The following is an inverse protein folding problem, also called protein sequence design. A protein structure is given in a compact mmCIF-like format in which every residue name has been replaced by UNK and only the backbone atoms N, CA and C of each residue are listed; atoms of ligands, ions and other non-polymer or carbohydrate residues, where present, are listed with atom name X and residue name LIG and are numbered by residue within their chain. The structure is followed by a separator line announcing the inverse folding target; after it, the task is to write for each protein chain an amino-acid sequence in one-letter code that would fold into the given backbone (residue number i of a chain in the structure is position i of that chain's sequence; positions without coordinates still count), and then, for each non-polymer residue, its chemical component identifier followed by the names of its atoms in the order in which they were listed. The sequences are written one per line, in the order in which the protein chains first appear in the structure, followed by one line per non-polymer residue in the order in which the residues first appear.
data_IF_217400133656
#
_entry.id   IF_217400133656
#
_cell.length_a   1.000
_cell.length_b   1.000
_cell.length_c   1.000
_cell.angle_alpha   90.00
_cell.angle_beta   90.00
_cell.angle_gamma   90.00
#
_symmetry.space_group_name_H-M   'P 1'
#
loop_
_entity.id
_entity.type
_entity.pdbx_description
1 polymer ?
#
# COMPACT_ATOMS: atom_id res chain seq x y z
N UNK A 1 21.89 -29.93 -24.43
CA UNK A 1 21.33 -29.12 -25.28
C UNK A 1 19.95 -28.53 -24.32
N UNK A 2 21.05 -27.31 -24.11
CA UNK A 2 19.73 -26.58 -23.18
C UNK A 2 18.39 -25.82 -24.34
N UNK A 3 16.94 -26.09 -23.94
CA UNK A 3 16.10 -25.39 -24.94
C UNK A 3 15.89 -24.59 -24.66
N UNK A 4 16.42 -23.49 -24.25
CA UNK A 4 16.26 -21.83 -23.92
C UNK A 4 14.74 -21.80 -24.17
N UNK A 5 13.66 -21.76 -23.27
CA UNK A 5 12.43 -21.42 -23.47
C UNK A 5 12.28 -20.13 -24.15
N UNK A 6 11.75 -19.81 -25.27
CA UNK A 6 11.68 -18.47 -26.01
C UNK A 6 10.46 -17.70 -24.85
N UNK A 7 10.77 -16.73 -24.39
CA UNK A 7 9.83 -16.07 -23.63
C UNK A 7 8.82 -15.83 -24.51
N UNK A 8 7.62 -15.21 -23.79
CA UNK A 8 6.25 -15.42 -24.63
C UNK A 8 6.32 -14.15 -25.87
N UNK A 9 5.75 -14.78 -27.19
CA UNK A 9 6.08 -14.00 -28.09
C UNK A 9 5.59 -12.34 -27.95
N UNK A 10 5.68 -11.35 -28.40
CA UNK A 10 5.40 -10.04 -28.10
C UNK A 10 3.24 -10.06 -28.48
N UNK A 11 2.87 -10.17 -27.17
CA UNK A 11 1.49 -10.07 -27.54
C UNK A 11 0.86 -10.72 -26.97
N UNK A 12 1.62 -12.25 -26.74
CA UNK A 12 0.95 -13.93 -26.85
C UNK A 12 0.86 -13.31 -24.59
N UNK A 13 -0.81 -13.38 -24.33
CA UNK A 13 -0.50 -14.39 -22.37
C UNK A 13 0.02 -15.27 -22.59
N UNK A 14 0.65 -15.01 -20.86
CA UNK A 14 1.35 -15.86 -20.68
C UNK A 14 0.71 -17.52 -20.52
N UNK A 15 1.36 -18.58 -20.09
CA UNK A 15 0.40 -19.97 -19.90
C UNK A 15 0.70 -20.13 -18.65
N UNK A 16 2.04 -19.52 -17.72
CA UNK A 16 1.76 -19.93 -16.22
C UNK A 16 2.98 -18.89 -15.94
N UNK A 17 2.32 -17.94 -14.26
CA UNK A 17 2.84 -17.34 -13.70
C UNK A 17 3.29 -18.18 -12.35
N UNK A 18 4.67 -17.66 -11.74
CA UNK A 18 5.06 -18.30 -9.96
C UNK A 18 4.39 -16.65 -9.51
N UNK A 19 3.68 -17.36 -7.89
CA UNK A 19 3.12 -16.05 -7.31
C UNK A 19 3.82 -15.86 -6.01
N UNK A 20 4.92 -15.51 -6.39
CA UNK A 20 5.85 -14.67 -5.34
C UNK A 20 5.52 -13.60 -3.95
N UNK A 21 4.49 -14.69 -3.56
CA UNK A 21 3.81 -13.78 -2.32
C UNK A 21 2.89 -15.01 -1.75
N UNK A 22 2.67 -14.62 -0.34
CA UNK A 22 1.15 -15.32 0.46
C UNK A 22 0.11 -15.01 0.58
N UNK A 23 -0.79 -15.48 1.54
CA UNK A 23 -1.90 -14.64 1.89
C UNK A 23 -2.95 -14.52 1.00
N UNK A 24 -3.75 -13.53 1.75
CA UNK A 24 -5.24 -13.37 0.52
C UNK A 24 -4.76 -12.66 -0.82
N UNK A 25 -3.46 -12.20 -0.81
CA UNK A 25 -3.10 -11.54 -2.48
C UNK A 25 -2.78 -12.44 -3.24
N UNK A 26 -1.82 -13.19 -2.96
CA UNK A 26 -1.56 -15.00 -3.59
C UNK A 26 -3.00 -15.41 -4.11
N UNK A 27 -3.87 -15.53 -3.14
CA UNK A 27 -5.37 -16.38 -3.91
C UNK A 27 -5.72 -15.34 -4.74
N UNK A 28 -5.59 -14.02 -4.57
CA UNK A 28 -6.03 -12.44 -5.58
C UNK A 28 -5.86 -12.86 -7.07
N UNK A 29 -4.43 -12.81 -7.02
CA UNK A 29 -3.72 -13.42 -8.41
C UNK A 29 -3.69 -14.22 -9.07
N UNK A 30 -4.10 -15.40 -7.97
CA UNK A 30 -4.25 -16.81 -8.75
C UNK A 30 -6.22 -16.66 -9.18
N UNK A 31 -7.16 -16.17 -9.21
CA UNK A 31 -8.19 -15.68 -9.35
C UNK A 31 -7.89 -15.32 -10.85
N UNK A 32 -7.14 -13.95 -10.61
CA UNK A 32 -6.81 -13.08 -12.03
C UNK A 32 -6.02 -14.08 -12.67
N UNK A 33 -5.47 -15.08 -12.79
CA UNK A 33 -4.87 -15.30 -13.56
C UNK A 33 -5.70 -16.85 -14.08
N UNK A 34 -6.68 -16.82 -13.50
CA UNK A 34 -7.69 -18.52 -13.53
C UNK A 34 -8.97 -17.57 -14.69
N UNK A 35 -8.79 -16.44 -14.22
CA UNK A 35 -9.85 -15.66 -15.57
C UNK A 35 -9.44 -15.42 -16.62
N UNK A 36 -8.28 -15.33 -16.52
CA UNK A 36 -7.12 -15.18 -17.94
C UNK A 36 -6.53 -16.59 -18.61
N UNK A 37 -7.03 -17.67 -17.97
CA UNK A 37 -6.85 -18.93 -18.25
C UNK A 37 -5.35 -19.41 -18.28
N UNK A 38 -4.74 -18.82 -17.47
CA UNK A 38 -3.53 -18.81 -17.31
C UNK A 38 -3.34 -19.71 -15.73
N UNK A 39 -2.18 -20.50 -15.77
CA UNK A 39 -1.67 -21.65 -14.87
C UNK A 39 -0.65 -20.94 -13.68
N UNK A 40 -0.85 -21.80 -12.69
CA UNK A 40 -0.07 -20.92 -11.30
C UNK A 40 0.27 -22.22 -10.40
N UNK A 41 1.52 -21.33 -10.17
CA UNK A 41 2.14 -21.57 -9.39
C UNK A 41 2.45 -21.03 -7.93
N UNK A 42 2.04 -21.61 -6.40
CA UNK A 42 2.58 -20.76 -5.65
C UNK A 42 3.35 -21.41 -5.06
N UNK A 43 4.35 -20.70 -4.36
CA UNK A 43 4.86 -20.82 -3.30
C UNK A 43 4.41 -20.77 -1.92
N UNK A 44 5.53 -21.27 -1.15
CA UNK A 44 5.28 -21.25 0.17
C UNK A 44 6.19 -21.33 0.75
N UNK A 45 5.92 -21.36 2.41
CA UNK A 45 6.86 -21.72 3.13
C UNK A 45 6.04 -23.23 4.33
N UNK A 46 6.71 -23.64 4.87
CA UNK A 46 6.26 -24.79 5.87
C UNK A 46 5.48 -24.60 6.47
N UNK A 47 5.35 -23.31 7.01
CA UNK A 47 4.04 -22.74 7.99
C UNK A 47 2.65 -22.64 7.09
N UNK A 48 2.74 -22.64 5.47
CA UNK A 48 1.64 -22.27 4.91
C UNK A 48 1.28 -23.58 3.98
N UNK A 49 1.97 -24.85 3.88
CA UNK A 49 1.66 -25.77 3.19
C UNK A 49 0.07 -26.25 3.19
N UNK A 50 -0.60 -26.02 4.38
CA UNK A 50 -1.92 -25.71 3.96
C UNK A 50 -3.06 -24.27 3.61
N UNK A 51 -2.27 -23.60 3.36
CA UNK A 51 -3.11 -22.58 3.12
C UNK A 51 -3.84 -22.37 1.90
N UNK A 52 -5.15 -21.90 1.72
CA UNK A 52 -6.04 -22.51 0.85
C UNK A 52 -5.59 -22.43 -0.53
N UNK A 53 -4.48 -20.70 -0.67
CA UNK A 53 -3.82 -20.16 -1.86
C UNK A 53 -3.20 -21.95 -2.37
N UNK A 54 -2.23 -22.36 -1.46
CA UNK A 54 -1.69 -23.15 -1.91
C UNK A 54 -2.20 -24.91 -2.43
N UNK A 55 -3.36 -24.73 -2.04
CA UNK A 55 -4.53 -26.23 -2.49
C UNK A 55 -5.05 -25.93 -3.33
N UNK A 56 -5.61 -24.42 -3.56
CA UNK A 56 -6.11 -23.67 -5.32
C UNK A 56 -4.80 -23.73 -6.40
N UNK A 57 -3.60 -23.72 -6.42
CA UNK A 57 -2.92 -23.41 -6.88
C UNK A 57 -3.01 -25.35 -7.99
N UNK A 58 -2.18 -24.52 -9.32
CA UNK A 58 -2.47 -25.77 -10.48
C UNK A 58 -0.80 -26.72 -9.55
N UNK A 59 0.14 -26.04 -9.19
CA UNK A 59 1.56 -26.22 -9.21
C UNK A 59 1.48 -25.73 -7.40
N UNK A 60 2.54 -26.26 -6.38
CA UNK A 60 3.23 -25.19 -5.21
C UNK A 60 4.44 -25.92 -5.21
N UNK A 61 4.91 -24.98 -4.70
CA UNK A 61 6.55 -25.47 -4.55
C UNK A 61 6.81 -24.88 -2.77
N UNK A 62 7.26 -25.65 -1.85
CA UNK A 62 7.69 -24.85 -0.64
C UNK A 62 9.15 -24.63 -0.76
N UNK A 63 9.57 -23.08 -0.91
CA UNK A 63 10.68 -22.65 -0.55
C UNK A 63 11.78 -22.11 0.87
N UNK A 64 10.71 -23.11 1.76
CA UNK A 64 12.12 -22.86 2.56
C UNK A 64 10.95 -23.15 4.36
N UNK A 65 11.79 -22.45 5.40
CA UNK A 65 11.50 -22.78 6.39
C UNK A 65 10.16 -21.45 7.14
N UNK A 66 9.60 -21.76 7.44
CA UNK A 66 8.04 -20.18 8.35
C UNK A 66 9.49 -19.14 8.22
N UNK A 67 10.74 -18.37 8.84
CA UNK A 67 10.32 -17.08 9.01
C UNK A 67 10.79 -17.01 7.69
N UNK A 68 10.42 -15.86 7.39
CA UNK A 68 10.35 -14.74 5.71
C UNK A 68 11.97 -14.99 5.29
N UNK A 69 12.78 -14.58 5.81
CA UNK A 69 14.28 -14.95 5.48
C UNK A 69 14.98 -15.54 5.00
N UNK A 70 14.05 -16.77 5.41
CA UNK A 70 14.22 -18.18 5.18
C UNK A 70 13.46 -18.78 3.47
N UNK A 71 12.90 -17.90 3.03
CA UNK A 71 11.35 -18.70 2.41
C UNK A 71 10.70 -17.15 1.45
N UNK A 72 9.83 -16.82 1.61
CA UNK A 72 9.44 -15.06 0.92
C UNK A 72 10.28 -14.34 0.49
N UNK A 73 11.87 -14.08 0.96
CA UNK A 73 12.57 -13.18 1.32
C UNK A 73 14.35 -13.80 0.36
N UNK A 74 14.22 -15.56 0.05
CA UNK A 74 14.88 -16.19 -0.56
C UNK A 74 15.11 -15.87 -1.87
N UNK A 75 15.39 -15.04 -2.41
CA UNK A 75 15.62 -14.60 -4.11
C UNK A 75 15.73 -15.77 -4.69
N UNK A 76 16.90 -16.43 -4.03
CA UNK A 76 17.50 -17.56 -5.07
C UNK A 76 16.31 -19.04 -5.36
N UNK A 77 16.16 -19.04 -3.87
CA UNK A 77 14.86 -20.08 -4.02
C UNK A 77 13.46 -20.14 -4.57
N UNK A 78 13.10 -18.71 -4.96
CA UNK A 78 11.99 -18.34 -5.75
C UNK A 78 12.39 -18.76 -7.30
N UNK A 79 13.44 -18.13 -7.76
CA UNK A 79 13.84 -18.29 -9.27
C UNK A 79 14.00 -19.10 -9.26
N UNK A 80 14.49 -20.59 -8.26
CA UNK A 80 14.45 -21.69 -8.97
C UNK A 80 12.96 -22.82 -8.81
N UNK A 81 12.09 -22.39 -7.91
CA UNK A 81 11.16 -22.21 -8.09
C UNK A 81 10.45 -22.14 -9.61
N UNK A 82 10.87 -21.10 -9.97
CA UNK A 82 9.89 -20.75 -11.41
C UNK A 82 11.00 -21.43 -12.70
N UNK A 83 12.28 -21.72 -12.31
CA UNK A 83 13.08 -22.77 -13.74
C UNK A 83 12.24 -24.06 -13.54
N UNK A 84 12.13 -24.70 -12.04
CA UNK A 84 11.53 -25.87 -11.95
C UNK A 84 10.35 -26.24 -12.38
N UNK A 85 9.66 -25.50 -12.43
CA UNK A 85 8.22 -25.01 -13.02
C UNK A 85 7.77 -24.51 -14.37
N UNK A 86 8.66 -23.90 -15.04
CA UNK A 86 8.67 -23.97 -16.63
C UNK A 86 7.55 -22.51 -16.50
N UNK A 87 8.26 -21.51 -15.62
CA UNK A 87 6.69 -20.41 -15.28
C UNK A 87 7.90 -19.70 -16.23
N UNK A 88 6.70 -18.55 -16.73
CA UNK A 88 7.09 -17.74 -17.87
C UNK A 88 7.42 -16.15 -17.41
N UNK A 89 6.25 -16.04 -15.96
CA UNK A 89 6.48 -14.55 -15.45
C UNK A 89 6.34 -14.80 -14.22
N UNK A 90 6.70 -13.91 -13.37
CA UNK A 90 6.77 -13.74 -11.72
C UNK A 90 6.01 -12.93 -11.03
N UNK A 91 4.62 -12.78 -9.89
CA UNK A 91 4.34 -11.98 -9.78
C UNK A 91 4.34 -11.38 -8.66
N UNK A 92 5.01 -10.53 -7.88
CA UNK A 92 5.51 -10.43 -6.39
C UNK A 92 4.28 -9.79 -6.03
N UNK A 93 2.92 -9.89 -5.99
CA UNK A 93 1.59 -8.97 -4.94
C UNK A 93 2.72 -7.98 -4.09
N UNK A 94 2.64 -7.44 -3.17
CA UNK A 94 2.90 -6.35 -2.09
C UNK A 94 3.25 -7.03 -1.22
N UNK A 95 4.43 -6.25 -0.50
CA UNK A 95 5.28 -6.53 0.77
C UNK A 95 5.73 -7.28 -0.02
N UNK A 96 6.98 -8.00 1.28
CA UNK A 96 8.26 -8.72 0.68
C UNK A 96 9.23 -8.33 -0.12
N UNK A 97 9.25 -9.02 -1.50
CA UNK A 97 10.11 -8.82 -2.70
C UNK A 97 9.48 -7.88 -3.45
N UNK A 98 8.46 -7.34 -3.45
CA UNK A 98 7.62 -6.74 -4.21
C UNK A 98 7.91 -5.15 -4.95
N UNK A 99 8.88 -4.53 -3.90
CA UNK A 99 9.48 -3.24 -4.15
C UNK A 99 11.12 -3.56 -3.65
N UNK A 100 11.81 -4.43 -4.16
CA UNK A 100 12.74 -4.99 -4.46
C UNK A 100 13.56 -4.78 -5.65
N UNK A 101 14.52 -3.73 -6.01
CA UNK A 101 14.87 -3.50 -7.19
C UNK A 101 15.90 -4.41 -7.74
N UNK A 102 16.21 -5.29 -6.92
CA UNK A 102 17.73 -6.39 -7.46
C UNK A 102 16.69 -8.00 -7.55
N UNK A 103 15.72 -7.98 -6.97
CA UNK A 103 14.86 -8.94 -7.03
C UNK A 103 14.26 -8.90 -8.74
N UNK A 104 13.57 -7.88 -8.77
CA UNK A 104 13.25 -7.37 -10.29
C UNK A 104 13.92 -7.39 -11.51
N UNK A 105 15.94 -7.47 -11.23
CA UNK A 105 16.82 -7.31 -11.77
C UNK A 105 17.11 -9.16 -11.93
N UNK A 106 16.78 -9.46 -11.18
CA UNK A 106 17.21 -11.04 -11.21
C UNK A 106 16.39 -11.82 -11.43
N UNK A 107 15.40 -11.53 -11.23
CA UNK A 107 13.81 -11.75 -12.54
C UNK A 107 14.41 -11.72 -13.89
N UNK A 108 14.46 -10.82 -14.48
CA UNK A 108 14.59 -10.25 -15.78
C UNK A 108 15.71 -10.78 -16.47
N UNK A 109 16.79 -10.92 -15.65
CA UNK A 109 18.26 -11.58 -15.60
C UNK A 109 18.17 -13.07 -15.87
N UNK A 110 17.61 -13.53 -15.26
CA UNK A 110 16.96 -15.07 -15.37
C UNK A 110 16.14 -15.38 -16.48
N UNK A 111 15.75 -14.60 -16.95
CA UNK A 111 14.66 -15.02 -18.44
C UNK A 111 13.33 -14.97 -18.21
N UNK A 112 13.22 -14.76 -16.90
CA UNK A 112 11.57 -14.32 -16.64
C UNK A 112 10.98 -13.43 -16.63
N UNK A 113 9.28 -12.87 -16.85
CA UNK A 113 9.20 -12.02 -17.20
C UNK A 113 8.93 -10.86 -15.43
N UNK A 114 8.85 -10.13 -14.97
CA UNK A 114 8.55 -9.65 -13.55
C UNK A 114 7.36 -9.03 -14.05
N UNK A 115 6.07 -9.18 -13.11
CA UNK A 115 4.90 -8.10 -13.64
C UNK A 115 5.07 -7.50 -12.29
N UNK A 116 5.43 -6.13 -13.04
CA UNK A 116 5.65 -4.78 -12.16
C UNK A 116 6.35 -3.94 -12.96
N UNK A 117 7.04 -2.67 -12.75
CA UNK A 117 7.69 -1.69 -13.02
C UNK A 117 9.14 -2.37 -12.98
N UNK A 118 9.79 -1.65 -13.67
CA UNK A 118 10.99 -1.65 -13.90
C UNK A 118 12.02 -1.76 -13.20
N UNK A 119 13.21 -2.18 -12.88
CA UNK A 119 13.99 -2.23 -11.81
C UNK A 119 14.42 -0.70 -11.34
N UNK A 120 14.65 0.44 -12.35
CA UNK A 120 15.12 1.54 -12.34
C UNK A 120 13.98 2.77 -11.66
N UNK A 121 13.06 2.13 -11.90
CA UNK A 121 11.69 2.73 -11.36
C UNK A 121 11.81 2.56 -10.10
N UNK A 122 11.29 1.18 -9.90
CA UNK A 122 11.55 0.62 -8.86
C UNK A 122 12.87 1.15 -7.40
N UNK A 123 13.67 0.87 -7.84
CA UNK A 123 15.54 2.22 -7.58
C UNK A 123 14.81 3.68 -7.16
N UNK A 124 14.30 4.19 -8.01
CA UNK A 124 13.99 5.26 -8.21
C UNK A 124 13.48 5.98 -6.93
N UNK A 125 11.72 5.37 -7.02
CA UNK A 125 11.22 5.49 -5.63
C UNK A 125 11.28 5.03 -4.58
N UNK A 126 12.08 3.96 -4.25
CA UNK A 126 12.31 3.69 -3.52
C UNK A 126 13.56 4.37 -2.28
N UNK A 127 14.19 5.11 -3.29
CA UNK A 127 15.06 6.24 -2.34
C UNK A 127 14.09 7.69 -2.32
N UNK A 128 13.83 7.92 -1.22
CA UNK A 128 12.87 8.87 -1.05
C UNK A 128 13.10 10.87 -1.36
N UNK A 129 14.65 11.06 -1.66
CA UNK A 129 15.34 11.94 -2.11
C UNK A 129 15.07 11.90 -3.51
N UNK A 130 15.81 10.96 -4.34
CA UNK A 130 15.41 10.48 -5.64
C UNK A 130 13.75 10.53 -6.12
N UNK A 131 13.02 10.50 -5.05
CA UNK A 131 11.63 10.19 -5.84
C UNK A 131 10.82 11.55 -6.04
N UNK A 132 11.38 12.37 -4.29
CA UNK A 132 11.15 13.84 -4.52
C UNK A 132 11.63 14.42 -5.50
N UNK A 133 12.90 14.34 -6.20
CA UNK A 133 13.33 14.82 -6.93
C UNK A 133 12.89 15.00 -8.37
N UNK A 134 12.56 13.48 -8.67
CA UNK A 134 11.97 12.74 -9.78
C UNK A 134 10.46 13.35 -9.87
N UNK A 135 9.73 13.37 -8.87
CA UNK A 135 8.37 13.98 -8.76
C UNK A 135 7.89 15.75 -9.28
N UNK A 136 9.19 16.33 -8.42
CA UNK A 136 9.37 17.80 -9.10
C UNK A 136 9.67 17.95 -10.32
N UNK A 137 10.58 17.16 -10.88
CA UNK A 137 10.94 17.48 -12.38
C UNK A 137 9.26 17.15 -13.56
N UNK A 138 8.90 16.45 -13.16
CA UNK A 138 7.84 16.00 -13.47
C UNK A 138 6.06 17.43 -13.45
N UNK A 139 6.38 17.94 -12.34
CA UNK A 139 5.45 18.88 -11.66
C UNK A 139 4.45 18.31 -10.51
N UNK A 140 4.73 16.72 -10.04
CA UNK A 140 3.71 16.37 -8.81
C UNK A 140 4.27 17.25 -7.58
N UNK A 141 3.17 18.18 -6.94
CA UNK A 141 3.48 18.77 -5.49
C UNK A 141 4.55 17.60 -4.50
N UNK A 142 5.47 18.16 -4.12
CA UNK A 142 6.10 18.04 -3.22
C UNK A 142 5.73 19.11 -1.57
N UNK A 143 5.56 18.09 -0.61
CA UNK A 143 6.07 19.05 0.53
C UNK A 143 7.16 20.25 0.78
N UNK A 144 7.09 21.38 0.59
CA UNK A 144 7.68 22.47 0.78
C UNK A 144 8.67 22.20 1.83
N UNK A 145 10.11 22.22 1.51
CA UNK A 145 11.61 22.06 2.64
C UNK A 145 12.58 22.33 2.51
N UNK A 146 13.87 22.48 2.82
CA UNK A 146 14.95 22.70 2.41
C UNK A 146 15.58 21.82 1.15
N UNK A 147 16.10 22.24 0.20
CA UNK A 147 16.81 21.42 -1.00
C UNK A 147 18.28 20.34 -0.27
N UNK A 148 17.93 20.10 0.55
CA UNK A 148 19.14 19.22 1.39
C UNK A 148 18.94 19.46 3.01
N UNK A 149 20.55 19.25 3.72
CA UNK A 149 20.51 19.37 4.84
C UNK A 149 20.84 20.74 5.06
N UNK A 150 19.70 20.92 6.67
CA UNK A 150 20.23 22.43 6.75
C UNK A 150 21.54 23.15 7.33
N UNK A 151 22.19 23.79 6.65
CA UNK A 151 23.57 24.41 6.94
C UNK A 151 23.56 24.86 8.68
N UNK A 152 24.98 25.24 8.73
CA UNK A 152 24.92 25.87 10.25
C UNK A 152 24.88 27.01 10.69
N UNK A 153 24.44 28.06 9.80
CA UNK A 153 23.92 29.38 9.77
C UNK A 153 22.56 29.51 10.04
N UNK A 154 22.38 30.14 11.63
CA UNK A 154 21.20 30.15 12.34
C UNK A 154 20.62 31.57 11.10
N UNK A 155 20.89 32.33 10.12
CA UNK A 155 20.52 33.22 9.85
C UNK A 155 20.11 32.51 7.99
N UNK A 156 20.97 31.47 7.60
CA UNK A 156 20.12 30.67 6.36
C UNK A 156 19.09 29.90 6.98
N UNK A 157 19.17 29.17 8.64
CA UNK A 157 18.23 28.21 9.15
C UNK A 157 16.74 29.20 8.79
N UNK A 158 16.96 30.32 9.70
CA UNK A 158 15.45 31.18 9.58
C UNK A 158 15.02 31.47 7.76
N UNK A 159 15.69 31.43 6.98
CA UNK A 159 15.36 32.29 5.99
C UNK A 159 14.98 30.69 5.18
N UNK A 160 15.58 29.72 5.56
CA UNK A 160 14.55 28.96 4.86
C UNK A 160 13.15 27.90 5.47
N UNK A 161 13.23 27.78 6.63
CA UNK A 161 12.23 28.22 7.38
C UNK A 161 11.10 29.26 7.22
N UNK A 162 11.01 30.41 6.82
CA UNK A 162 10.59 31.84 6.75
C UNK A 162 10.38 31.77 4.98
N UNK A 163 10.73 30.80 4.12
CA UNK A 163 10.08 30.73 2.57
C UNK A 163 9.23 29.39 2.74
N UNK A 164 9.62 28.62 3.99
CA UNK A 164 8.37 27.62 3.63
C UNK A 164 7.28 27.21 4.76
N UNK A 165 7.35 28.23 5.56
CA UNK A 165 6.18 28.71 6.18
C UNK A 165 5.89 27.85 7.50
N UNK A 166 5.54 28.79 8.62
CA UNK A 166 5.71 27.81 10.04
C UNK A 166 4.15 27.25 10.57
N UNK A 167 4.02 26.09 10.62
CA UNK A 167 4.79 25.59 11.43
C UNK A 167 6.12 24.70 10.36
N UNK A 168 6.78 23.89 10.93
CA UNK A 168 8.11 23.35 10.51
C UNK A 168 8.21 22.37 11.02
N UNK A 169 8.62 21.18 10.57
CA UNK A 169 9.36 19.90 11.04
C UNK A 169 10.60 19.81 10.76
N UNK A 170 11.65 19.49 11.69
CA UNK A 170 12.61 19.34 11.55
C UNK A 170 13.08 17.84 11.43
N UNK A 171 13.85 17.20 10.42
CA UNK A 171 13.66 15.72 10.79
C UNK A 171 15.05 15.19 10.51
N UNK A 172 15.75 14.17 10.75
CA UNK A 172 17.47 13.85 10.63
C UNK A 172 17.34 13.01 9.47
N UNK A 173 18.01 12.72 8.46
CA UNK A 173 18.82 12.47 7.49
C UNK A 173 18.39 10.54 7.54
N UNK A 174 18.73 10.16 8.50
CA UNK A 174 18.93 8.91 9.14
C UNK A 174 17.44 8.01 9.63
N UNK A 175 16.82 9.46 10.09
CA UNK A 175 15.65 9.39 11.37
C UNK A 175 14.32 8.31 10.59
N UNK A 176 13.43 7.09 11.35
CA UNK A 176 12.29 6.77 11.08
C UNK A 176 11.78 6.67 12.09
N UNK A 177 10.45 5.85 11.73
CA UNK A 177 9.56 5.38 13.05
C UNK A 177 8.97 6.54 14.03
N UNK A 178 9.59 7.71 14.00
CA UNK A 178 8.92 9.14 14.46
C UNK A 178 9.98 9.53 15.40
N UNK A 179 11.00 9.06 15.16
CA UNK A 179 12.77 9.20 16.32
C UNK A 179 13.13 10.26 15.19
N UNK A 180 14.28 11.63 15.96
CA UNK A 180 14.77 12.54 15.08
C UNK A 180 13.73 13.92 14.31
N UNK A 181 12.53 13.59 14.92
CA UNK A 181 12.37 14.51 14.75
C UNK A 181 11.34 15.63 15.13
N UNK A 182 11.20 17.10 15.11
CA UNK A 182 10.99 17.89 15.95
C UNK A 182 10.17 18.98 15.47
N UNK A 183 8.53 19.32 15.88
CA UNK A 183 7.82 20.04 14.69
C UNK A 183 8.25 21.63 15.88
N UNK A 184 8.27 22.84 15.39
CA UNK A 184 8.41 23.87 15.60
C UNK A 184 7.62 24.71 15.10
N UNK A 185 7.28 25.86 15.50
CA UNK A 185 5.54 26.72 15.57
C UNK A 185 6.06 28.16 15.39
N UNK A 186 7.26 28.66 15.93
CA UNK A 186 7.72 30.27 15.73
C UNK A 186 9.24 30.19 15.63
N UNK A 187 9.53 30.83 15.01
CA UNK A 187 10.89 31.55 14.36
C UNK A 187 12.07 31.16 15.96
N UNK A 188 11.21 31.92 17.39
CA UNK A 188 12.35 31.74 18.50
C UNK A 188 12.42 30.14 18.63
N UNK A 189 12.14 29.68 18.73
CA UNK A 189 12.35 27.97 18.61
C UNK A 189 13.32 27.40 18.21
N UNK A 190 13.19 27.78 16.47
CA UNK A 190 14.26 27.29 15.47
C UNK A 190 15.43 26.73 15.64
N UNK A 191 16.38 27.58 15.59
CA UNK A 191 17.42 27.12 16.39
C UNK A 191 17.96 26.02 17.19
N UNK A 192 17.58 26.78 18.52
CA UNK A 192 17.67 25.43 19.10
C UNK A 192 17.17 24.08 18.99
N UNK A 193 16.27 23.94 18.42
CA UNK A 193 15.46 23.21 18.24
C UNK A 193 15.82 21.85 16.55
N UNK A 194 16.52 22.49 15.97
CA UNK A 194 17.72 22.31 14.52
C UNK A 194 18.83 21.75 15.34
N UNK A 195 19.29 22.51 16.72
CA UNK A 195 20.81 22.05 17.54
C UNK A 195 20.65 20.31 18.12
N UNK A 196 19.27 20.50 18.79
CA UNK A 196 18.63 19.76 19.09
C UNK A 196 18.66 18.42 18.88
N UNK A 197 18.08 18.37 17.34
CA UNK A 197 17.91 17.65 16.51
C UNK A 197 18.89 16.91 15.80
N UNK A 198 19.91 17.65 15.75
CA UNK A 198 21.23 17.09 15.44
C UNK A 198 22.11 16.54 16.21
N UNK A 199 22.17 16.78 17.08
CA UNK A 199 22.36 16.20 18.36
C UNK A 199 22.32 14.84 18.67
N UNK A 200 20.32 14.71 18.54
CA UNK A 200 20.14 13.33 18.84
C UNK A 200 20.15 12.45 17.66
N UNK A 201 20.09 12.94 16.42
CA UNK A 201 20.66 12.90 15.37
C UNK A 201 22.11 12.19 15.17
N UNK A 202 22.83 12.69 15.21
CA UNK A 202 24.77 12.02 15.63
C UNK A 202 24.37 10.66 16.60
N UNK A 203 23.70 11.02 17.63
CA UNK A 203 23.53 10.29 18.82
C UNK A 203 23.15 8.50 18.52
N UNK A 204 21.84 8.80 17.51
CA UNK A 204 20.94 7.66 17.31
C UNK A 204 21.40 7.17 16.19
N UNK A 205 22.05 7.62 15.21
CA UNK A 205 22.05 7.54 13.50
C UNK A 205 23.64 7.60 12.89
N UNK A 206 24.77 8.07 13.96
CA UNK A 206 25.92 8.43 13.80
C UNK A 206 25.84 9.70 12.68
N UNK A 207 25.07 10.61 12.40
CA UNK A 207 25.28 11.13 10.90
C UNK A 207 24.14 12.64 11.55
N UNK A 208 24.55 13.68 12.04
CA UNK A 208 23.83 14.77 12.11
C UNK A 208 23.03 15.43 11.15
N UNK A 209 22.99 15.02 10.03
CA UNK A 209 22.44 15.60 8.46
C UNK A 209 20.88 15.49 9.10
N UNK A 210 20.20 17.07 9.00
CA UNK A 210 18.78 16.96 9.08
C UNK A 210 18.66 18.21 8.09
N UNK A 211 17.12 17.70 7.28
CA UNK A 211 16.64 18.72 6.85
C UNK A 211 15.69 19.39 7.70
N UNK A 212 14.36 20.34 7.38
CA UNK A 212 13.03 21.24 7.47
C UNK A 212 12.23 20.99 6.25
N UNK A 213 11.31 20.41 6.63
CA UNK A 213 10.07 20.50 5.71
C UNK A 213 9.11 21.13 6.56
N UNK A 214 7.45 21.78 5.58
CA UNK A 214 6.58 22.38 6.39
C UNK A 214 5.93 20.99 7.08
N UNK A 215 5.85 21.55 8.25
CA UNK A 215 4.92 20.67 9.03
C UNK A 215 3.00 20.96 8.16
N UNK A 216 2.91 19.66 8.79
CA UNK A 216 1.08 19.73 8.19
C UNK A 216 -0.37 19.33 9.57
N UNK A 217 -0.67 19.66 10.09
CA UNK A 217 -0.96 19.77 11.26
C UNK A 217 -2.24 18.93 11.35
N UNK A 218 -3.11 18.37 10.50
CA UNK A 218 -4.27 17.80 10.52
C UNK A 218 -4.39 17.06 9.24
N UNK A 219 -3.12 16.48 8.60
CA UNK A 219 -3.57 15.96 7.26
C UNK A 219 -4.42 15.01 7.07
N UNK A 220 -4.84 15.01 5.87
CA UNK A 220 -5.38 13.33 5.25
C UNK A 220 -4.64 12.89 4.65
N UNK A 221 -4.31 10.84 4.20
CA UNK A 221 -3.35 10.66 3.40
C UNK A 221 -4.50 10.06 2.15
N UNK A 222 -4.35 10.77 1.47
CA UNK A 222 -4.59 10.37 0.21
C UNK A 222 -3.91 10.40 -0.95
N UNK A 223 -4.47 9.31 -1.68
CA UNK A 223 -3.54 8.29 -2.71
C UNK A 223 -4.23 8.50 -3.90
N UNK A 224 -3.44 8.26 -5.37
CA UNK A 224 -3.81 8.29 -6.66
C UNK A 224 -3.44 7.03 -7.28
N UNK A 225 -4.57 5.95 -7.51
CA UNK A 225 -3.98 5.04 -8.12
C UNK A 225 -3.93 4.94 -9.42
N UNK A 226 -2.43 4.56 -10.23
CA UNK A 226 -2.82 4.71 -11.89
C UNK A 226 -2.31 3.01 -12.40
N UNK A 227 -2.34 2.96 -13.58
CA UNK A 227 -1.70 2.49 -14.57
C UNK A 227 -1.27 2.75 -15.70
N UNK A 228 -0.04 2.09 -16.07
CA UNK A 228 0.83 2.36 -17.37
C UNK A 228 1.00 1.14 -18.12
N UNK A 229 1.55 1.41 -19.34
CA UNK A 229 1.92 0.46 -20.64
C UNK A 229 3.17 0.64 -20.88
N UNK A 230 4.12 -0.08 -21.36
CA UNK A 230 5.13 0.27 -22.19
C UNK A 230 4.72 1.09 -23.16
N UNK A 231 3.74 1.11 -24.04
CA UNK A 231 3.35 2.31 -25.09
C UNK A 231 3.19 3.38 -24.69
N UNK A 232 3.67 3.80 -23.93
CA UNK A 232 3.21 5.70 -23.66
C UNK A 232 1.98 5.39 -22.90
N UNK A 233 0.79 5.21 -22.55
CA UNK A 233 -0.09 5.19 -22.26
C UNK A 233 -0.18 5.19 -20.57
N UNK A 234 -0.97 5.31 -19.74
CA UNK A 234 -1.25 5.58 -18.68
C UNK A 234 -2.68 6.97 -18.79
N UNK A 235 -3.16 5.55 -17.32
CA UNK A 235 -4.18 6.44 -16.71
C UNK A 235 -4.18 6.46 -14.89
N UNK A 236 -5.15 7.32 -14.84
CA UNK A 236 -5.72 7.15 -13.44
C UNK A 236 -6.77 6.92 -12.97
N UNK A 237 -7.22 6.06 -11.72
CA UNK A 237 -8.24 5.14 -11.56
C UNK A 237 -8.78 5.83 -10.07
N UNK A 238 -8.61 6.63 -9.93
CA UNK A 238 -9.44 7.88 -9.05
C UNK A 238 -8.47 8.03 -7.49
N UNK A 239 -8.91 8.15 -6.44
CA UNK A 239 -8.29 8.45 -5.41
C UNK A 239 -8.85 8.02 -4.49
N UNK A 240 -8.30 6.68 -3.38
CA UNK A 240 -8.86 6.52 -2.10
C UNK A 240 -8.35 7.11 -0.86
N UNK A 241 -9.10 7.45 0.12
CA UNK A 241 -8.60 8.02 1.78
C UNK A 241 -8.31 6.90 2.31
N UNK A 242 -7.31 7.00 3.06
CA UNK A 242 -6.23 6.04 3.63
C UNK A 242 -6.15 6.73 5.33
N UNK A 243 -6.21 7.99 5.69
CA UNK A 243 -6.57 8.22 6.87
C UNK A 243 -6.68 7.68 8.07
N UNK A 244 -7.88 6.60 7.39
CA UNK A 244 -8.03 5.61 8.86
C UNK A 244 -7.09 4.70 9.08
N UNK A 245 -5.90 4.96 10.05
CA UNK A 245 -4.65 4.49 10.46
C UNK A 245 -3.81 4.74 11.82
N UNK A 246 -3.72 3.66 12.20
CA UNK A 246 -2.67 3.59 13.36
C UNK A 246 -1.25 3.42 13.26
N UNK A 247 -0.28 4.32 13.97
CA UNK A 247 1.05 4.40 13.56
C UNK A 247 1.71 3.84 12.11
N UNK A 248 1.06 4.63 11.23
CA UNK A 248 1.00 4.35 10.09
C UNK A 248 0.33 3.05 9.20
N UNK A 249 -0.60 2.28 10.24
CA UNK A 249 -0.41 1.23 9.67
C UNK A 249 -2.59 1.42 9.37
N UNK A 250 -2.46 1.47 7.90
CA UNK A 250 -4.14 1.60 7.62
C UNK A 250 -4.81 0.68 8.06
N UNK A 251 -6.01 0.73 8.55
CA UNK A 251 -6.80 -0.01 9.00
C UNK A 251 -8.51 -0.45 8.25
N UNK A 252 -8.99 1.04 7.63
CA UNK A 252 -10.14 1.26 6.86
C UNK A 252 -9.83 2.46 6.21
N UNK A 253 -9.65 1.64 4.36
CA UNK A 253 -9.77 2.51 3.54
C UNK A 253 -11.41 2.83 2.77
N UNK A 254 -11.26 4.20 2.07
CA UNK A 254 -12.73 4.03 1.29
C UNK A 254 -12.28 5.21 -0.13
N UNK A 255 -13.19 4.73 -1.11
CA UNK A 255 -12.59 5.53 -2.09
C UNK A 255 -14.09 5.70 -2.69
N UNK A 256 -14.44 6.80 -3.52
CA UNK A 256 -13.34 8.15 -3.29
C UNK A 256 -13.47 8.60 -2.38
N UNK A 257 -12.08 9.69 -1.66
CA UNK A 257 -11.97 10.15 -1.08
C UNK A 257 -13.56 11.29 -0.40
N UNK A 258 -14.04 11.26 0.83
CA UNK A 258 -14.86 12.75 0.99
C UNK A 258 -14.74 13.62 1.06
N UNK A 259 -15.57 14.71 0.48
CA UNK A 259 -15.33 15.93 0.57
C UNK A 259 -14.02 16.37 -0.20
N UNK A 260 -13.41 15.92 -0.99
CA UNK A 260 -12.82 16.33 -1.93
C UNK A 260 -13.20 16.93 -2.98
N UNK A 261 -12.69 17.98 -3.45
CA UNK A 261 -13.15 18.58 -5.02
C UNK A 261 -12.70 17.86 -6.17
N UNK A 262 -13.85 18.00 -6.54
CA UNK A 262 -13.77 16.61 -8.18
C UNK A 262 -12.31 17.34 -8.46
N UNK A 263 -12.71 18.82 -9.39
CA UNK A 263 -11.62 19.75 -9.78
C UNK A 263 -10.18 19.39 -9.32
N UNK A 264 -9.84 19.25 -8.08
CA UNK A 264 -8.50 18.86 -7.33
C UNK A 264 -8.11 17.57 -8.00
N UNK A 265 -8.83 16.33 -7.77
CA UNK A 265 -8.65 15.46 -7.68
C UNK A 265 -8.41 14.60 -8.84
N UNK A 266 -8.71 15.74 -10.48
CA UNK A 266 -8.74 15.23 -11.20
C UNK A 266 -7.24 15.99 -11.71
N UNK A 267 -7.21 16.99 -11.70
CA UNK A 267 -5.87 17.30 -11.97
C UNK A 267 -4.86 16.90 -11.28
N UNK A 268 -4.81 16.43 -10.20
CA UNK A 268 -3.47 15.14 -9.37
C UNK A 268 -3.42 13.91 -10.56
N UNK A 269 -4.45 14.12 -10.82
CA UNK A 269 -4.60 12.48 -11.00
C UNK A 269 -3.89 12.80 -12.61
N UNK A 270 -4.19 13.52 -13.42
CA UNK A 270 -3.72 13.60 -14.65
C UNK A 270 -1.96 13.93 -14.27
N UNK A 271 -1.48 14.78 -13.35
CA UNK A 271 -0.16 14.57 -13.53
C UNK A 271 0.72 13.77 -13.21
N UNK A 272 -0.31 12.63 -11.85
CA UNK A 272 0.19 11.42 -11.63
C UNK A 272 0.47 10.42 -12.94
N UNK A 273 -0.72 10.20 -13.87
CA UNK A 273 -0.49 9.66 -15.18
C UNK A 273 0.83 10.41 -15.95
N UNK A 274 0.42 11.29 -16.43
CA UNK A 274 1.74 12.24 -17.31
C UNK A 274 2.92 11.76 -16.34
N UNK A 275 3.10 11.79 -15.04
CA UNK A 275 4.78 11.48 -14.66
C UNK A 275 4.73 10.23 -14.86
N UNK A 276 3.79 8.83 -14.90
CA UNK A 276 4.47 7.68 -15.29
C UNK A 276 5.00 8.07 -16.36
N UNK A 277 4.40 8.45 -17.82
CA UNK A 277 4.37 8.41 -19.12
C UNK A 277 6.15 9.06 -18.91
N UNK A 278 6.25 10.36 -18.47
CA UNK A 278 7.27 10.97 -18.80
C UNK A 278 8.80 9.55 -18.05
N UNK A 279 8.59 8.94 -16.72
CA UNK A 279 9.18 8.01 -16.49
C UNK A 279 9.43 6.78 -16.70
N UNK A 280 8.77 6.51 -17.94
CA UNK A 280 8.61 5.46 -18.74
C UNK A 280 8.34 3.85 -17.53
N UNK A 281 7.43 4.33 -16.57
CA UNK A 281 6.53 3.92 -15.79
C UNK A 281 5.48 2.24 -16.60
N UNK A 282 5.52 1.44 -15.94
CA UNK A 282 5.03 0.16 -16.22
C UNK A 282 3.89 -0.81 -15.30
N UNK A 283 2.88 -0.99 -15.19
CA UNK A 283 2.27 -2.00 -13.96
C UNK A 283 1.22 -0.51 -13.43
N UNK A 284 0.87 -1.27 -12.29
CA UNK A 284 0.41 -0.18 -11.44
C UNK A 284 1.30 0.06 -10.11
N UNK A 285 0.52 1.19 -9.77
CA UNK A 285 1.23 2.24 -9.01
C UNK A 285 0.65 2.98 -7.95
N UNK A 286 0.69 3.43 -7.33
CA UNK A 286 0.31 4.55 -6.07
C UNK A 286 0.85 5.58 -5.62
N UNK A 287 0.33 6.76 -6.39
CA UNK A 287 0.73 8.39 -5.31
C UNK A 287 0.55 8.50 -4.07
N UNK A 288 0.81 8.45 -2.94
CA UNK A 288 0.76 9.05 -2.01
C UNK A 288 0.97 10.30 -1.44
N UNK A 289 -0.29 10.88 -1.04
CA UNK A 289 -0.08 12.13 -0.67
C UNK A 289 -0.51 12.54 1.04
N UNK A 290 -0.03 13.43 1.49
CA UNK A 290 -0.78 14.40 2.50
C UNK A 290 -1.43 15.31 2.17
N UNK A 291 -2.63 15.53 2.37
CA UNK A 291 -3.74 16.33 1.88
C UNK A 291 -4.22 17.05 3.06
N UNK A 292 -3.91 18.81 2.91
CA UNK A 292 -4.44 19.46 3.69
C UNK A 292 -4.92 21.14 3.09
N UNK A 293 -5.56 21.69 3.88
CA UNK A 293 -6.12 22.88 2.92
C UNK A 293 -6.27 22.78 1.24
N UNK A 294 -7.02 22.29 0.26
CA UNK A 294 -7.26 21.95 -0.53
C UNK A 294 -5.55 21.56 -1.24
N UNK A 295 -4.58 21.35 -0.75
CA UNK A 295 -3.21 20.95 -1.66
C UNK A 295 -2.31 20.00 -1.32
N UNK A 296 -2.46 18.95 -2.08
CA UNK A 296 -1.40 17.89 -2.02
C UNK A 296 -0.23 18.10 -1.90
N UNK A 297 0.47 17.20 -0.87
CA UNK A 297 1.83 16.46 -0.62
C UNK A 297 2.66 15.26 -1.19
N UNK A 298 3.35 15.31 -2.03
CA UNK A 298 4.01 13.82 -2.35
C UNK A 298 4.62 13.55 -0.69
N UNK A 299 4.20 12.20 -0.58
CA UNK A 299 4.90 11.62 0.17
C UNK A 299 5.82 10.15 -0.24
N UNK A 300 5.12 9.62 -1.20
CA UNK A 300 6.29 8.30 -1.75
C UNK A 300 5.48 7.85 -3.02
N UNK A 301 6.02 7.18 -3.84
CA UNK A 301 5.07 6.14 -4.57
C UNK A 301 5.24 4.71 -4.45
N UNK A 302 3.86 3.75 -4.33
CA UNK A 302 4.56 2.50 -4.14
C UNK A 302 4.48 1.76 -5.72
N UNK A 303 5.33 1.33 -6.14
CA UNK A 303 5.69 0.55 -7.05
C UNK A 303 5.12 -1.02 -7.32
N UNK A 304 3.93 -1.04 -7.11
CA UNK A 304 3.34 -2.09 -6.54
C UNK A 304 1.53 -2.31 -6.59
N UNK A 305 0.65 -2.98 -7.01
CA UNK A 305 -0.30 -3.43 -6.14
C UNK A 305 -0.75 -2.86 -4.67
N UNK A 306 -1.30 -2.35 -4.38
CA UNK A 306 -1.65 -2.44 -2.64
C UNK A 306 -2.88 -2.70 -2.27
N UNK A 307 -2.81 -2.90 -0.92
CA UNK A 307 -3.85 -3.63 -0.20
C UNK A 307 -5.19 -3.64 -0.32
N UNK A 308 -5.32 -1.91 -0.46
CA UNK A 308 -6.31 -1.30 -0.89
C UNK A 308 -6.93 -0.93 -2.22
N UNK A 309 -6.19 -1.70 -3.12
CA UNK A 309 -7.08 -2.02 -4.51
C UNK A 309 -8.50 -2.54 -4.74
N UNK A 310 -9.03 -3.26 -3.77
CA UNK A 310 -10.51 -3.05 -3.71
C UNK A 310 -10.83 -2.06 -4.31
N UNK A 311 -11.02 -1.06 -2.83
CA UNK A 311 -12.35 -0.73 -3.10
C UNK A 311 -12.32 0.07 -4.90
N UNK A 312 -10.99 1.07 -5.48
CA UNK A 312 -10.61 1.20 -6.64
C UNK A 312 -11.01 0.41 -7.74
N UNK A 313 -11.24 -0.86 -7.40
CA UNK A 313 -11.87 -1.92 -8.47
C UNK A 313 -13.27 -1.48 -8.50
N UNK A 314 -13.88 -1.67 -7.03
CA UNK A 314 -15.27 -1.64 -7.13
C UNK A 314 -15.88 -0.65 -7.51
N UNK A 315 -15.28 1.08 -7.51
CA UNK A 315 -15.92 2.04 -7.79
C UNK A 315 -15.67 2.00 -9.40
N UNK A 316 -14.76 1.98 -9.92
CA UNK A 316 -14.25 2.01 -11.44
C UNK A 316 -14.75 0.91 -12.21
N UNK A 317 -14.90 -0.74 -12.00
CA UNK A 317 -14.75 -1.90 -12.54
C UNK A 317 -13.75 -1.91 -13.35
N UNK A 318 -12.73 -1.99 -13.03
CA UNK A 318 -11.36 -2.05 -13.39
C UNK A 318 -10.96 -3.23 -12.99
N UNK A 319 -9.95 -4.12 -13.09
CA UNK A 319 -9.64 -5.39 -12.59
C UNK A 319 -7.91 -4.93 -12.65
N UNK A 320 -7.55 -4.64 -11.67
CA UNK A 320 -6.32 -3.93 -11.38
C UNK A 320 -4.98 -5.39 -11.48
N UNK A 321 -5.21 -6.28 -10.99
CA UNK A 321 -4.47 -7.15 -10.94
C UNK A 321 -4.19 -7.93 -12.13
N UNK A 322 -5.34 -8.17 -13.00
CA UNK A 322 -5.34 -8.81 -14.52
C UNK A 322 -4.38 -7.36 -15.05
N UNK A 323 -4.85 -6.25 -15.32
CA UNK A 323 -4.11 -5.63 -15.81
C UNK A 323 -2.86 -5.54 -15.48
N UNK A 324 -2.27 -5.38 -14.49
CA UNK A 324 -1.10 -5.52 -14.45
C UNK A 324 -0.61 -7.12 -15.20
N UNK A 325 -1.02 -8.07 -14.87
CA UNK A 325 -0.39 -9.56 -16.04
C UNK A 325 -0.35 -9.08 -17.10
N UNK A 326 -1.83 -8.52 -18.25
CA UNK A 326 -1.57 -7.83 -19.50
C UNK A 326 -0.77 -6.82 -19.87
N UNK A 327 -0.38 -6.32 -18.98
CA UNK A 327 0.96 -5.10 -19.31
C UNK A 327 1.95 -5.69 -19.11
N UNK A 328 2.39 -6.67 -18.30
CA UNK A 328 3.50 -7.31 -18.30
C UNK A 328 3.17 -8.43 -19.47
N UNK A 329 2.41 -8.77 -19.79
CA UNK A 329 2.61 -9.51 -21.28
C UNK A 329 3.15 -8.93 -22.74
N UNK A 330 3.16 -7.43 -22.37
CA UNK A 330 3.09 -6.56 -23.10
C UNK A 330 2.23 -6.05 -24.29
N UNK A 331 0.75 -6.09 -23.73
CA UNK A 331 -0.20 -4.94 -24.03
C UNK A 331 -0.80 -4.07 -23.58
N UNK A 332 -0.99 -3.00 -24.89
CA UNK A 332 -2.01 -1.63 -24.24
C UNK A 332 -2.74 -2.19 -23.14
N UNK A 333 -3.05 -0.53 -22.32
CA UNK A 333 -4.22 -0.52 -21.59
C UNK A 333 -5.58 -0.98 -22.44
N UNK A 334 -6.46 -1.81 -21.91
CA UNK A 334 -7.72 -1.58 -22.37
C UNK A 334 -8.62 -0.81 -22.29
N UNK A 335 -8.24 0.67 -21.15
CA UNK A 335 -8.83 1.58 -21.11
C UNK A 335 -7.96 2.96 -21.02
N UNK A 336 -9.11 3.85 -21.86
CA UNK A 336 -8.41 4.94 -21.91
C UNK A 336 -9.37 5.90 -20.80
N UNK A 337 -8.26 6.61 -21.02
CA UNK A 337 -8.88 7.73 -19.17
C UNK A 337 -10.54 8.48 -18.99
N UNK A 338 -10.91 8.49 -20.23
CA UNK A 338 -12.11 9.06 -20.54
C UNK A 338 -12.85 7.43 -20.52
N UNK A 339 -12.50 6.58 -20.71
CA UNK A 339 -13.46 5.46 -20.32
C UNK A 339 -13.66 5.11 -18.64
N UNK A 340 -13.44 5.59 -17.62
CA UNK A 340 -12.93 4.95 -16.42
C UNK A 340 -13.78 6.20 -15.68
N UNK A 341 -15.09 5.55 -15.53
CA UNK A 341 -16.22 6.30 -14.98
C UNK A 341 -16.25 5.84 -13.77
N UNK A 342 -16.51 6.31 -12.61
CA UNK A 342 -16.88 6.54 -10.94
C UNK A 342 -18.30 5.99 -10.69
N UNK A 343 -18.40 5.01 -10.01
CA UNK A 343 -19.46 4.49 -9.53
C UNK A 343 -19.80 4.39 -8.05
N UNK A 344 -20.28 5.07 -7.92
CA UNK A 344 -20.93 4.47 -6.27
C UNK A 344 -19.56 5.55 -5.06
N UNK A 345 -19.44 4.61 -4.45
CA UNK A 345 -18.60 4.35 -3.29
C UNK A 345 -18.36 3.11 -2.32
N UNK A 346 -17.05 2.74 -2.10
CA UNK A 346 -16.37 1.72 -1.65
C UNK A 346 -15.59 1.79 -0.43
N UNK A 347 -15.89 1.34 0.92
CA UNK A 347 -14.96 0.88 2.09
C UNK A 347 -14.36 -0.44 2.04
N UNK A 348 -13.48 0.16 2.14
CA UNK A 348 -12.57 -1.71 3.14
C UNK A 348 -12.18 -1.68 4.47
N UNK A 349 -12.76 -2.80 5.10
CA UNK A 349 -11.90 -2.74 6.50
C UNK A 349 -11.31 -3.82 6.69
N UNK A 350 -9.74 -3.35 7.64
CA UNK A 350 -8.95 -4.88 7.22
C UNK A 350 -9.08 -5.47 8.37
N UNK A 351 -9.53 -6.27 8.23
CA UNK A 351 -9.72 -7.75 9.43
C UNK A 351 -8.43 -8.42 9.84
N UNK A 352 -7.99 -7.72 10.74
CA UNK A 352 -6.30 -8.44 11.34
C UNK A 352 -6.73 -9.60 13.08
N UNK A 353 -5.81 -10.69 12.72
CA UNK A 353 -5.56 -11.47 13.86
C UNK A 353 -4.64 -10.70 14.61
N UNK A 354 -5.50 -9.70 15.83
CA UNK A 354 -4.88 -9.07 16.84
C UNK A 354 -6.13 -8.58 18.02
N UNK A 355 -5.62 -8.07 19.04
CA UNK A 355 -6.35 -7.75 20.19
C UNK A 355 -6.75 -6.32 19.63
N UNK A 356 -7.91 -6.06 19.29
CA UNK A 356 -9.04 -4.52 19.05
C UNK A 356 -8.10 -3.70 19.55
N UNK A 357 -7.82 -3.64 21.09
CA UNK A 357 -7.43 -2.85 21.91
C UNK A 357 -6.01 -2.18 21.79
N UNK A 358 -5.11 -3.17 22.38
CA UNK A 358 -3.68 -3.47 22.42
C UNK A 358 -3.04 -3.31 20.72
N UNK A 359 -3.86 -4.51 20.40
CA UNK A 359 -3.18 -4.70 18.47
C UNK A 359 -2.16 -5.73 18.65
N UNK A 360 -2.21 -6.25 19.69
CA UNK A 360 -1.24 -7.22 19.78
C UNK A 360 -1.30 -8.41 19.22
N UNK A 361 -0.83 -9.13 17.81
CA UNK A 361 -1.00 -10.28 17.02
C UNK A 361 -1.62 -11.21 17.84
N UNK A 362 -2.38 -12.07 17.24
CA UNK A 362 -3.40 -12.99 18.16
C UNK A 362 -3.32 -13.87 16.92
N UNK A 363 -1.93 -15.02 16.95
CA UNK A 363 -2.33 -16.30 16.37
C UNK A 363 -2.95 -17.17 16.82
N UNK A 364 -3.10 -18.41 16.03
CA UNK A 364 -3.78 -19.39 16.42
C UNK A 364 -5.23 -19.59 15.37
N UNK A 365 -5.36 -20.97 15.76
CA UNK A 365 -6.44 -21.90 15.44
C UNK A 365 -8.07 -21.26 15.10
N UNK A 366 -8.36 -20.90 13.84
CA UNK A 366 -9.74 -20.15 13.58
C UNK A 366 -10.57 -21.73 13.99
N UNK A 367 -11.68 -21.80 14.44
CA UNK A 367 -12.74 -22.30 15.38
C UNK A 367 -14.30 -22.25 14.00
N UNK A 368 -14.37 -20.85 14.12
CA UNK A 368 -15.41 -20.44 12.96
C UNK A 368 -15.19 -19.40 11.87
N UNK A 369 -15.38 -19.68 10.88
CA UNK A 369 -15.26 -18.15 9.72
C UNK A 369 -16.41 -18.69 9.24
N UNK A 370 -16.87 -17.40 8.87
CA UNK A 370 -18.18 -16.97 8.40
C UNK A 370 -17.89 -15.83 7.61
N UNK A 371 -17.98 -15.58 6.40
CA UNK A 371 -18.62 -14.09 5.59
C UNK A 371 -19.32 -14.01 4.99
N UNK A 372 -19.74 -12.73 5.45
CA UNK A 372 -21.02 -12.19 5.17
C UNK A 372 -21.09 -12.23 3.41
N UNK A 373 -22.45 -11.94 2.88
CA UNK A 373 -22.72 -11.82 1.71
C UNK A 373 -23.53 -10.50 1.45
N UNK A 374 -24.76 -11.14 0.28
CA UNK A 374 -25.28 -9.65 0.02
C UNK A 374 -25.20 -8.71 -1.38
N UNK A 375 -25.57 -7.70 -1.58
CA UNK A 375 -25.44 -7.15 -2.68
C UNK A 375 -24.40 -6.20 -2.39
N UNK A 376 -22.82 -6.19 -3.13
CA UNK A 376 -22.08 -5.23 -3.29
C UNK A 376 -20.86 -5.41 -2.00
N UNK A 377 -21.13 -6.36 -1.43
CA UNK A 377 -20.42 -7.32 -0.63
C UNK A 377 -19.07 -8.09 -1.05
N UNK A 378 -17.48 -7.61 -0.75
CA UNK A 378 -16.86 -8.61 -1.46
C UNK A 378 -15.90 -8.60 -0.31
N UNK A 379 -15.05 -10.34 0.09
CA UNK A 379 -13.87 -10.64 1.03
C UNK A 379 -13.12 -11.26 -0.07
N UNK A 380 -11.84 -10.52 -0.03
CA UNK A 380 -11.07 -11.10 -0.15
C UNK A 380 -10.38 -11.88 1.22
N UNK A 381 -9.63 -13.11 1.09
CA UNK A 381 -9.68 -13.28 2.30
C UNK A 381 -9.02 -14.84 2.01
N UNK A 382 -8.11 -15.57 2.85
CA UNK A 382 -7.26 -16.93 2.30
C UNK A 382 -7.55 -18.00 3.43
N UNK A 383 -8.08 -17.20 4.67
CA UNK A 383 -8.69 -17.90 6.04
C UNK A 383 -9.82 -19.16 5.72
N UNK A 384 -10.07 -19.76 5.88
CA UNK A 384 -10.92 -20.84 6.66
C UNK A 384 -11.31 -21.16 7.76
N UNK A 385 -12.35 -22.18 8.29
CA UNK A 385 -12.54 -22.64 9.59
C UNK A 385 -11.31 -23.63 9.63
N UNK A 386 -11.01 -24.07 10.77
CA UNK A 386 -9.85 -24.95 10.94
C UNK A 386 -8.51 -24.48 10.62
N UNK A 387 -8.46 -23.13 9.94
CA UNK A 387 -7.00 -22.85 9.72
C UNK A 387 -6.16 -22.08 10.67
N UNK A 388 -4.68 -22.48 10.83
CA UNK A 388 -3.99 -22.35 11.63
C UNK A 388 -3.17 -20.62 11.57
N UNK A 389 -3.38 -19.62 11.97
CA UNK A 389 -2.84 -18.29 11.13
C UNK A 389 -1.63 -18.46 11.99
N UNK A 390 -0.56 -18.35 11.04
CA UNK A 390 0.56 -18.46 11.77
C UNK A 390 1.34 -17.09 12.30
N UNK A 391 2.24 -17.30 13.60
CA UNK A 391 2.71 -16.51 13.76
C UNK A 391 3.86 -15.58 13.34
N UNK A 392 3.96 -16.04 12.39
CA UNK A 392 5.53 -14.99 11.37
C UNK A 392 5.67 -14.19 10.72
N UNK A 393 4.07 -14.10 10.40
CA UNK A 393 3.80 -12.83 8.95
C UNK A 393 2.82 -11.84 9.25
N UNK A 394 2.41 -10.51 8.68
CA UNK A 394 1.54 -9.82 8.90
C UNK A 394 -0.23 -10.17 9.49
N UNK A 395 -0.71 -9.83 10.25
CA UNK A 395 -1.86 -9.96 10.83
C UNK A 395 -2.94 -10.32 10.23
N UNK A 396 -2.80 -9.49 8.93
CA UNK A 396 -4.15 -9.95 8.10
C UNK A 396 -4.75 -11.20 7.18
N UNK A 397 -5.62 -10.93 8.15
CA UNK A 397 -6.39 -12.48 7.41
C UNK A 397 -7.39 -12.21 6.66
N UNK A 398 -8.42 -11.13 6.09
CA UNK A 398 -9.56 -10.55 5.10
C UNK A 398 -9.42 -9.33 5.07
N UNK A 399 -9.95 -8.62 4.08
CA UNK A 399 -10.70 -7.27 3.75
C UNK A 399 -11.90 -8.07 3.60
N UNK A 400 -12.71 -7.14 4.21
CA UNK A 400 -14.12 -7.04 3.77
C UNK A 400 -14.27 -5.96 3.05
N UNK A 401 -14.89 -5.59 2.18
CA UNK A 401 -14.95 -4.66 1.44
C UNK A 401 -17.12 -4.41 1.07
N UNK A 402 -17.81 -3.36 1.21
CA UNK A 402 -18.69 -2.81 1.28
C UNK A 402 -19.10 -1.82 -0.11
N UNK A 403 -19.61 -2.03 -1.13
CA UNK A 403 -19.95 -1.12 -1.86
C UNK A 403 -21.42 -0.87 -2.37
N UNK A 404 -21.65 0.79 -2.30
CA UNK A 404 -23.02 0.91 -2.46
C UNK A 404 -23.14 2.44 -3.36
N UNK A 405 -24.23 3.28 -3.84
CA UNK A 405 -24.30 3.99 -4.73
C UNK A 405 -23.80 5.16 -4.33
N UNK A 406 -23.57 5.22 -3.36
CA UNK A 406 -23.09 6.90 -2.41
C UNK A 406 -22.37 5.84 -0.93
N UNK A 407 -21.46 6.90 -0.46
CA UNK A 407 -21.04 6.66 0.82
C UNK A 407 -22.23 5.75 2.04
N UNK A 408 -23.31 6.94 1.85
CA UNK A 408 -24.24 6.70 2.77
C UNK A 408 -24.65 4.73 3.16
N UNK A 409 -25.00 4.48 2.30
CA UNK A 409 -25.50 2.89 1.46
C UNK A 409 -24.00 2.14 1.50
N UNK A 410 -22.87 2.72 1.24
CA UNK A 410 -21.51 2.12 1.25
C UNK A 410 -21.37 1.53 3.28
N UNK A 411 -21.75 2.68 3.76
CA UNK A 411 -21.85 2.52 5.17
C UNK A 411 -22.67 1.95 5.60
N UNK A 412 -23.77 1.75 5.30
CA UNK A 412 -24.92 0.69 5.52
C UNK A 412 -24.74 -0.45 5.45
N UNK A 413 -24.35 -0.84 4.60
CA UNK A 413 -23.68 -2.25 3.69
C UNK A 413 -22.58 -2.89 4.97
N UNK A 414 -21.62 -2.10 4.68
CA UNK A 414 -20.37 -2.46 5.77
C UNK A 414 -21.18 -2.94 7.11
N UNK A 415 -22.12 -1.84 7.78
CA UNK A 415 -22.32 -1.92 9.08
C UNK A 415 -22.86 -3.49 9.11
N UNK A 416 -23.81 -3.79 8.10
CA UNK A 416 -24.64 -5.31 7.92
C UNK A 416 -23.95 -6.05 8.22
N UNK A 417 -22.63 -5.79 7.28
CA UNK A 417 -21.51 -7.12 6.65
C UNK A 417 -20.45 -7.11 8.19
N UNK A 418 -20.62 -6.10 9.03
CA UNK A 418 -19.22 -6.50 10.05
C UNK A 418 -20.44 -7.35 11.30
N UNK A 419 -21.58 -6.95 11.15
CA UNK A 419 -22.35 -7.81 11.95
C UNK A 419 -22.64 -9.41 11.61
N UNK A 420 -22.50 -9.98 10.66
CA UNK A 420 -22.99 -11.07 10.01
C UNK A 420 -21.38 -11.81 9.99
N UNK A 421 -19.84 -10.78 9.80
CA UNK A 421 -18.91 -11.86 9.85
C UNK A 421 -18.38 -12.41 11.54
N UNK A 422 -17.77 -13.72 11.00
CA UNK A 422 -18.17 -14.11 12.44
C UNK A 422 -16.52 -14.71 12.38
N UNK A 423 -15.28 -14.96 13.45
CA UNK A 423 -14.16 -15.26 12.91
C UNK A 423 -13.83 -15.49 14.65
N UNK A 424 -13.74 -16.94 15.21
CA UNK A 424 -13.97 -17.13 16.88
C UNK A 424 -12.52 -18.42 16.36
N UNK A 425 -12.22 -18.81 18.05
CA UNK A 425 -10.76 -19.02 18.14
C UNK A 425 -9.85 -17.88 18.11
N UNK A 426 -9.12 -16.75 17.61
CA UNK A 426 -8.53 -15.80 17.77
C UNK A 426 -8.97 -14.81 18.12
N UNK A 427 -8.41 -13.77 18.50
CA UNK A 427 -8.87 -12.17 18.31
C UNK A 427 -8.93 -11.60 17.38
N UNK A 428 -9.90 -10.58 17.10
CA UNK A 428 -10.01 -10.12 15.96
C UNK A 428 -9.98 -8.56 16.30
N UNK A 429 -9.37 -7.21 15.30
CA UNK A 429 -9.87 -5.94 14.87
C UNK A 429 -11.73 -6.09 14.69
N UNK A 430 -12.61 -6.89 14.63
CA UNK A 430 -13.87 -6.70 14.33
C UNK A 430 -14.65 -5.45 14.62
N UNK A 431 -14.50 -5.54 16.12
CA UNK A 431 -15.18 -5.20 17.55
C UNK A 431 -15.30 -3.63 17.06
N UNK A 432 -13.46 -2.84 16.95
CA UNK A 432 -12.49 -1.77 16.65
C UNK A 432 -13.73 -1.26 15.01
N UNK A 433 -13.95 -1.79 14.12
CA UNK A 433 -14.47 -1.92 13.04
C UNK A 433 -15.88 -1.08 13.50
N UNK A 434 -16.79 -2.22 13.44
CA UNK A 434 -17.82 -2.17 14.48
C UNK A 434 -18.17 -0.61 15.18
N UNK A 435 -17.30 -0.53 16.18
CA UNK A 435 -17.28 0.96 16.37
C UNK A 435 -16.95 2.06 15.57
N UNK A 436 -16.23 1.96 14.76
CA UNK A 436 -15.67 3.19 13.77
C UNK A 436 -16.68 3.21 12.92
N UNK A 437 -17.36 2.24 12.65
CA UNK A 437 -18.34 2.46 11.85
C UNK A 437 -19.72 3.15 12.01
N UNK A 438 -19.91 4.12 13.44
CA UNK A 438 -20.88 4.19 14.22
C UNK A 438 -20.26 5.13 14.33
N UNK A 439 -19.20 5.82 14.93
CA UNK A 439 -18.37 6.98 15.22
C UNK A 439 -19.43 8.26 13.93
N UNK A 440 -19.54 9.48 14.71
CA UNK A 440 -19.98 9.87 13.81
C UNK A 440 -19.28 11.18 13.23
N UNK A 441 -17.88 11.32 13.41
CA UNK A 441 -16.66 11.83 13.04
C UNK A 441 -16.40 11.14 11.76
N UNK A 442 -16.54 10.12 11.95
CA UNK A 442 -15.94 8.72 10.51
C UNK A 442 -17.34 8.69 9.51
N UNK A 443 -18.26 8.59 9.99
CA UNK A 443 -19.50 8.97 9.41
C UNK A 443 -19.86 10.16 8.53
N UNK A 444 -19.12 11.35 9.22
CA UNK A 444 -19.10 12.81 8.54
C UNK A 444 -18.31 12.72 7.06
N UNK A 445 -17.01 12.14 7.58
CA UNK A 445 -15.92 12.06 6.50
C UNK A 445 -14.48 12.52 6.79
N UNK A 446 -13.61 12.91 6.07
CA UNK A 446 -12.50 13.97 6.09
C UNK A 446 -11.27 13.98 7.20
N UNK A 447 -11.90 12.58 8.08
CA UNK A 447 -11.01 12.68 9.48
C UNK A 447 -9.06 12.75 8.83
N UNK A 448 -8.26 13.38 9.64
CA UNK A 448 -7.27 13.40 9.73
C UNK A 448 -6.35 12.05 10.01
N UNK A 449 -5.42 12.01 9.79
CA UNK A 449 -4.37 10.60 10.07
C UNK A 449 -4.08 10.35 11.56
N UNK A 450 -4.24 11.39 12.31
CA UNK A 450 -4.53 11.59 13.72
C UNK A 450 -5.91 10.86 14.65
N UNK A 451 -7.06 11.07 13.86
CA UNK A 451 -7.95 10.86 14.46
C UNK A 451 -8.63 9.46 15.43
N UNK A 452 -7.65 8.39 14.82
CA UNK A 452 -7.57 7.17 15.52
C UNK A 452 -7.03 7.47 16.69
N UNK A 453 -5.32 7.57 17.04
CA UNK A 453 -4.62 7.88 17.99
C UNK A 453 -5.60 8.71 19.30
N UNK A 454 -5.97 9.56 18.79
CA UNK A 454 -6.69 10.86 19.18
C UNK A 454 -8.16 10.27 20.00
N UNK A 455 -8.70 9.64 19.29
CA UNK A 455 -9.75 8.65 19.51
C UNK A 455 -9.53 7.73 21.18
N UNK A 456 -8.41 7.08 20.52
CA UNK A 456 -8.08 6.15 21.35
C UNK A 456 -7.44 6.48 23.09
N UNK A 457 -6.83 7.44 22.95
CA UNK A 457 -6.41 8.24 24.01
C UNK A 457 -7.82 9.27 24.60
N UNK A 458 -8.50 9.38 24.13
CA UNK A 458 -9.68 10.21 24.95
C UNK A 458 -10.28 8.71 25.73
N UNK A 459 -10.44 7.31 24.96
CA UNK A 459 -11.24 6.58 25.67
C UNK A 459 -10.54 6.10 26.51
N UNK A 460 -8.74 6.21 26.29
CA UNK A 460 -8.45 5.50 27.84
C UNK A 460 -8.57 6.25 28.84
N UNK A 461 -8.39 7.72 28.79
CA UNK A 461 -8.48 8.92 29.76
C UNK A 461 -10.17 8.53 30.22
N UNK A 462 -11.49 8.14 29.80
CA UNK A 462 -12.64 8.10 29.89
C UNK A 462 -12.58 6.43 31.10
N UNK A 463 -11.63 5.86 30.80
CA UNK A 463 -11.84 4.26 31.48
C UNK A 463 -11.01 4.76 32.89
N UNK A 464 -9.68 5.65 33.14
CA UNK A 464 -9.49 5.48 33.86
C UNK A 464 -8.12 5.40 33.75
N UNK A 465 -7.86 4.81 32.59
CA UNK A 465 -6.13 3.79 32.74
C UNK A 465 -5.44 5.23 32.22
N UNK A 466 -4.62 5.59 33.25
CA UNK A 466 -3.05 6.35 32.89
C UNK A 466 -2.14 5.64 32.14
N UNK A 467 -1.63 6.30 31.34
CA UNK A 467 -1.06 6.34 30.38
C UNK A 467 0.56 5.15 30.94
#
# INVERSE_FOLDING_TARGET
MAVFSSGPRPGAMFEKILIANRGEIALRIQRACRELGIKTVCVHSEADADAKYVMLADESVCIGAAPSKDSYLNIPAIISAAEVTDAQAIHPGYGFLSENADFADRVENSGFVFIGPKPENIRTMGDKVAAKAAMRKVGVPCVPGSEGALPDDAKEIRKIAAAVGYPVIIKASGGGGGRGMRVVHTEAALVNAVQMTKAEAQAAFNNPMVYLEKFLENPRHIEIQVLADEHKNAIFLWERDCSMQRRHQKIIEEAPAPELKSRLRDRIGERCAEACIKMGYRGAGTFEFLYENDEFFFIEMNTRVQVEHPVTEMITGVDIVQEQIRIAAGHKLRYRQKDIELRGHAIECRINAENPVSFVPSPGRITRFHVPGGPGIRVDSHVYADYFVPPYYDSLIAKLIAHGDNREQALARMRTALSEMVVEGIQTNLALHQELMNDAAFIQGGTSIHFLEERMAKLKKIAGESD
#
